data_IF_038036628817
#
_entry.id   IF_038036628817
#
_cell.length_a   1.000
_cell.length_b   1.000
_cell.length_c   1.000
_cell.angle_alpha   90.00
_cell.angle_beta   90.00
_cell.angle_gamma   90.00
#
_symmetry.space_group_name_H-M   'P 1'
#
loop_
_entity.id
_entity.type
_entity.pdbx_description
1 polymer ?
#
# COMPACT_ATOMS: atom_id res chain seq x y z
N UNK A 1 -10.42 0.31 -11.58
CA UNK A 1 -10.34 -0.66 -12.57
C UNK A 1 -9.61 -2.01 -12.18
N UNK A 2 -10.49 -2.79 -12.28
CA UNK A 2 -9.88 -4.17 -12.14
C UNK A 2 -9.13 -5.27 -12.93
N UNK A 3 -8.23 -6.05 -12.74
CA UNK A 3 -8.02 -6.82 -13.83
C UNK A 3 -9.79 -7.81 -14.35
N UNK A 4 -9.17 -8.58 -15.34
CA UNK A 4 -10.38 -9.48 -16.11
C UNK A 4 -11.00 -10.60 -14.66
N UNK A 5 -11.50 -11.12 -14.45
CA UNK A 5 -12.12 -12.41 -13.50
C UNK A 5 -11.48 -13.45 -14.08
N UNK A 6 -11.01 -13.45 -14.70
CA UNK A 6 -10.77 -14.90 -15.89
C UNK A 6 -8.61 -15.16 -15.62
N UNK A 7 -8.33 -13.63 -15.08
CA UNK A 7 -6.89 -13.68 -15.09
C UNK A 7 -6.48 -14.48 -13.83
N UNK A 8 -7.23 -13.95 -12.87
CA UNK A 8 -7.00 -13.97 -11.15
C UNK A 8 -5.89 -12.62 -10.34
N UNK A 9 -6.33 -12.50 -9.27
CA UNK A 9 -5.52 -11.50 -8.80
C UNK A 9 -4.34 -11.73 -8.80
N UNK A 10 -3.48 -10.37 -8.90
CA UNK A 10 -2.22 -9.99 -9.20
C UNK A 10 -1.07 -9.52 -8.16
N UNK A 11 -0.18 -10.68 -7.81
CA UNK A 11 0.73 -9.99 -7.25
C UNK A 11 2.27 -9.96 -7.75
N UNK A 12 3.06 -8.94 -7.38
CA UNK A 12 4.46 -8.62 -8.01
C UNK A 12 5.01 -10.10 -7.63
N UNK A 13 6.54 -10.44 -8.25
CA UNK A 13 6.69 -11.66 -7.79
C UNK A 13 7.87 -11.19 -6.52
N UNK A 14 8.68 -10.11 -6.66
CA UNK A 14 9.18 -9.53 -5.91
C UNK A 14 8.85 -9.27 -4.37
N UNK A 15 7.47 -8.90 -4.36
CA UNK A 15 6.79 -8.62 -3.29
C UNK A 15 6.45 -10.35 -2.32
N UNK A 16 5.96 -11.38 -3.37
CA UNK A 16 5.71 -12.20 -3.03
C UNK A 16 6.80 -12.94 -2.31
N UNK A 17 8.31 -13.09 -3.07
CA UNK A 17 9.21 -13.55 -2.24
C UNK A 17 9.87 -12.83 -1.37
N UNK A 18 9.51 -11.65 -1.16
CA UNK A 18 9.64 -11.01 0.13
C UNK A 18 8.93 -11.44 1.26
N UNK A 19 7.86 -11.43 1.28
CA UNK A 19 6.74 -12.18 2.32
C UNK A 19 6.68 -13.41 2.76
N UNK A 20 7.26 -14.76 1.51
CA UNK A 20 7.51 -15.38 2.03
C UNK A 20 8.90 -15.77 2.26
N UNK A 21 9.95 -15.55 2.13
CA UNK A 21 11.00 -15.19 3.14
C UNK A 21 11.41 -14.70 4.35
N UNK A 22 9.60 -13.45 4.72
CA UNK A 22 10.06 -13.24 6.24
C UNK A 22 9.55 -14.54 7.19
N UNK A 23 10.04 -15.01 8.38
CA UNK A 23 9.56 -15.35 9.25
C UNK A 23 8.29 -14.63 10.01
N UNK A 24 7.56 -15.68 10.81
CA UNK A 24 6.73 -14.58 11.56
C UNK A 24 7.22 -13.96 12.70
N UNK A 25 8.07 -14.32 13.10
CA UNK A 25 9.32 -13.67 14.40
C UNK A 25 9.85 -12.40 14.02
N UNK A 26 10.07 -12.13 12.49
CA UNK A 26 10.75 -10.64 12.10
C UNK A 26 10.24 -9.98 11.60
N UNK A 27 9.25 -9.37 11.76
CA UNK A 27 7.87 -8.64 11.42
C UNK A 27 8.75 -7.08 10.49
N UNK A 28 9.65 -7.22 9.62
CA UNK A 28 10.33 -6.11 9.52
C UNK A 28 9.35 -5.05 8.43
N UNK A 29 9.57 -3.68 7.95
CA UNK A 29 8.55 -3.08 7.13
C UNK A 29 9.49 -3.30 5.53
N UNK A 30 8.50 -4.22 4.74
CA UNK A 30 8.60 -4.07 3.37
C UNK A 30 8.44 -3.37 3.04
N UNK A 31 9.28 -2.51 2.04
CA UNK A 31 8.93 -1.55 0.92
C UNK A 31 8.52 -1.72 -0.32
N UNK A 32 7.93 -1.30 -1.14
CA UNK A 32 7.56 -1.74 -2.70
C UNK A 32 7.16 -0.35 -3.25
N UNK A 33 7.16 -0.58 -4.72
CA UNK A 33 7.02 -0.29 -5.70
C UNK A 33 5.44 0.03 -6.28
N UNK A 34 5.00 -1.47 -5.69
CA UNK A 34 4.03 -2.36 -6.88
C UNK A 34 2.55 -2.01 -6.35
N UNK A 35 2.47 -0.62 -6.15
CA UNK A 35 1.04 -0.37 -6.21
C UNK A 35 -0.20 -0.96 -6.81
N UNK A 36 0.41 -1.89 -7.92
CA UNK A 36 -1.02 -2.46 -8.26
C UNK A 36 -1.56 -4.15 -8.16
N UNK A 37 -0.61 -4.63 -6.67
CA UNK A 37 -0.64 -5.89 -6.27
C UNK A 37 -1.54 -5.80 -5.07
N UNK A 38 -1.98 -7.28 -5.44
CA UNK A 38 -3.70 -7.32 -4.55
C UNK A 38 -2.88 -7.83 -3.04
N UNK A 39 -3.91 -7.86 -2.12
CA UNK A 39 -3.59 -8.05 -0.66
C UNK A 39 -3.63 -9.64 -0.44
N UNK A 40 -3.34 -10.45 -0.50
CA UNK A 40 -3.51 -11.73 -0.64
C UNK A 40 -3.83 -12.15 1.25
N UNK A 41 -4.09 -13.56 1.53
CA UNK A 41 -4.34 -13.72 2.87
C UNK A 41 -3.28 -13.87 3.78
N UNK A 42 -2.04 -14.37 2.55
CA UNK A 42 -0.44 -14.08 3.26
C UNK A 42 0.10 -12.51 4.04
N UNK A 43 -0.24 -11.75 3.24
CA UNK A 43 0.02 -10.57 4.04
C UNK A 43 -0.19 -10.04 5.12
N UNK A 44 -1.38 -10.76 6.02
CA UNK A 44 -2.08 -10.06 7.11
C UNK A 44 -1.20 -9.88 7.87
N UNK A 45 -1.12 -9.40 8.73
CA UNK A 45 0.03 -9.29 9.79
C UNK A 45 1.17 -8.39 9.51
N UNK A 46 1.26 -8.22 8.19
CA UNK A 46 2.80 -7.81 7.55
C UNK A 46 2.58 -6.38 7.50
N UNK A 47 3.68 -5.18 7.48
CA UNK A 47 3.94 -3.80 7.60
C UNK A 47 4.40 -3.96 6.18
N UNK A 48 3.22 -3.35 5.12
CA UNK A 48 4.33 -3.28 3.85
C UNK A 48 4.18 -1.43 3.35
N UNK A 49 5.10 -1.11 3.16
CA UNK A 49 5.58 0.72 2.71
C UNK A 49 5.06 0.47 1.23
N UNK A 50 4.26 1.73 1.06
CA UNK A 50 3.70 1.25 -0.55
C UNK A 50 4.05 3.18 -0.46
N UNK A 51 4.62 3.09 -2.24
CA UNK A 51 5.30 4.20 -2.58
C UNK A 51 3.70 5.00 -2.97
N UNK A 52 3.72 6.21 -2.63
CA UNK A 52 2.75 7.21 -2.83
C UNK A 52 2.96 8.17 -4.44
N UNK A 53 4.39 7.82 -5.01
CA UNK A 53 5.15 8.92 -5.62
C UNK A 53 6.23 10.16 -5.17
N UNK A 54 6.25 10.23 -3.98
CA UNK A 54 7.33 10.84 -2.86
C UNK A 54 7.92 9.70 -1.56
N UNK A 55 7.12 9.35 -1.36
CA UNK A 55 7.54 8.35 -0.18
C UNK A 55 6.97 7.24 0.28
N UNK A 56 7.18 6.52 0.86
CA UNK A 56 6.79 5.14 1.42
C UNK A 56 5.92 5.40 2.38
N UNK A 57 4.66 5.04 2.09
CA UNK A 57 3.75 5.49 3.53
C UNK A 57 3.49 3.88 4.35
N UNK A 58 4.32 3.74 4.98
CA UNK A 58 3.74 2.41 5.69
C UNK A 58 2.06 1.48 5.92
N UNK A 59 1.93 0.88 5.84
CA UNK A 59 0.47 -0.09 6.02
C UNK A 59 0.51 -1.18 6.37
N UNK A 60 0.28 -1.10 7.73
CA UNK A 60 -0.67 -2.48 8.27
C UNK A 60 -1.68 -2.99 7.94
N UNK A 61 -1.11 -4.54 7.40
CA UNK A 61 -2.26 -5.16 6.74
C UNK A 61 -3.18 -5.75 7.78
N UNK A 62 -4.43 -5.94 7.32
CA UNK A 62 -5.68 -6.36 7.95
C UNK A 62 -6.47 -7.25 7.13
N UNK A 63 -7.05 -8.53 7.73
CA UNK A 63 -7.76 -9.03 7.23
C UNK A 63 -9.21 -8.55 5.95
N UNK A 64 -9.65 -7.68 6.45
CA UNK A 64 -10.76 -6.63 6.24
C UNK A 64 -9.86 -6.00 4.88
N UNK A 65 -8.76 -5.98 4.71
CA UNK A 65 -7.65 -5.82 3.15
C UNK A 65 -7.78 -6.42 2.18
N UNK A 66 -8.24 -8.13 2.38
CA UNK A 66 -7.94 -8.81 1.72
C UNK A 66 -8.73 -8.28 0.60
N UNK A 67 -8.07 -8.96 -1.01
CA UNK A 67 -8.58 -8.70 -2.47
C UNK A 67 -8.53 -7.22 -2.86
N UNK A 68 -8.77 -6.53 -1.62
CA UNK A 68 -7.97 -4.71 -2.21
C UNK A 68 -6.98 -4.71 -2.65
N UNK A 69 -6.52 -3.64 -3.56
CA UNK A 69 -4.71 -3.38 -3.92
C UNK A 69 -4.11 -2.47 -3.05
N UNK A 70 -2.71 -2.59 -3.05
CA UNK A 70 -2.32 -1.61 -2.08
C UNK A 70 -2.06 -0.07 -2.25
N UNK A 71 -2.33 0.26 -3.72
CA UNK A 71 -2.81 1.49 -4.45
C UNK A 71 -3.83 2.15 -3.34
N UNK A 72 -4.68 1.40 -2.78
CA UNK A 72 -5.98 2.01 -2.18
C UNK A 72 -5.47 2.86 -1.26
N UNK A 73 -4.85 2.17 -0.33
CA UNK A 73 -4.28 2.98 0.91
C UNK A 73 -3.63 3.88 0.87
N UNK A 74 -3.01 4.42 -0.62
CA UNK A 74 -1.87 4.99 -0.23
C UNK A 74 -2.11 6.28 -1.36
N UNK A 75 -2.69 7.35 -1.03
CA UNK A 75 -3.08 8.54 -1.69
C UNK A 75 -2.01 9.43 -2.45
N UNK A 76 -2.48 9.36 -4.23
CA UNK A 76 -0.77 10.28 -4.80
C UNK A 76 -0.99 11.64 -4.40
N UNK A 77 -2.55 11.88 -4.70
CA UNK A 77 -2.42 13.66 -4.61
C UNK A 77 -2.85 13.75 -3.52
N UNK A 78 -2.89 15.47 -2.95
CA UNK A 78 -2.90 15.92 -1.21
C UNK A 78 -4.09 17.10 -2.14
N UNK A 79 -5.19 16.69 -2.47
CA UNK A 79 -6.71 17.72 -2.98
C UNK A 79 -6.38 18.07 -1.55
N UNK A 80 -6.68 19.52 -1.72
CA UNK A 80 -6.62 20.74 -0.50
C UNK A 80 -7.67 21.33 -0.46
N UNK A 81 -9.11 21.10 -1.31
CA UNK A 81 -10.35 22.15 -1.51
C UNK A 81 -9.73 22.77 -2.58
N UNK A 82 -11.29 23.01 -2.87
CA UNK A 82 -11.27 24.54 -4.13
C UNK A 82 -11.19 25.88 -3.15
N UNK A 83 -11.61 25.94 -1.51
CA UNK A 83 -11.70 26.97 -1.21
C UNK A 83 -10.54 27.08 -1.27
N UNK A 84 -10.40 28.89 -1.06
CA UNK A 84 -9.87 29.84 -0.82
C UNK A 84 -9.39 30.37 1.06
N UNK A 85 -9.42 28.93 1.66
CA UNK A 85 -8.40 29.65 2.73
C UNK A 85 -7.41 28.77 3.09
N UNK A 86 -6.35 29.60 2.46
CA UNK A 86 -5.17 30.00 2.78
C UNK A 86 -4.98 30.11 4.31
N UNK A 87 -4.77 28.82 5.39
CA UNK A 87 -3.93 28.67 6.20
C UNK A 87 -2.19 29.09 5.90
N UNK A 88 -2.14 29.93 5.68
CA UNK A 88 -1.07 30.33 5.53
C UNK A 88 -0.06 29.87 7.11
N UNK A 89 0.46 28.82 7.15
CA UNK A 89 1.62 28.33 8.79
C UNK A 89 2.31 29.81 8.90
N UNK A 90 1.86 30.52 9.75
CA UNK A 90 2.68 31.58 9.99
C UNK A 90 3.95 30.44 10.40
N UNK A 91 5.01 30.66 10.00
CA UNK A 91 6.43 30.03 10.75
C UNK A 91 6.41 31.14 11.91
N UNK A 92 6.91 30.52 13.16
CA UNK A 92 7.05 31.13 14.11
C UNK A 92 9.22 30.80 14.04
#
# INVERSE_FOLDING_TARGET
MGRSLKKGPFADSHLLNKIEAMDDNNRSVIKTWSRRSTIFPQFVGHTIAVYDGRKHVPVYIQEDMVGHKLGEFAPTRTYRGHDKDDKKTKRR
#
